data_IF_535723439727
#
_entry.id   IF_535723439727
#
_cell.length_a   1.000
_cell.length_b   1.000
_cell.length_c   1.000
_cell.angle_alpha   90.00
_cell.angle_beta   90.00
_cell.angle_gamma   90.00
#
_symmetry.space_group_name_H-M   'P 1'
#
loop_
_entity.id
_entity.type
_entity.pdbx_description
1 polymer ?
#
# COMPACT_ATOMS: atom_id res chain seq x y z
N UNK A 1 -2.21 -20.37 2.50
CA UNK A 1 -2.49 -20.35 3.94
C UNK A 1 -4.09 -20.74 4.26
N UNK A 2 -5.33 -20.34 3.96
CA UNK A 2 -6.26 -21.57 4.81
C UNK A 2 -5.71 -22.63 5.37
N UNK A 3 -5.81 -23.12 3.86
CA UNK A 3 -5.68 -25.12 3.79
C UNK A 3 -4.66 -25.53 4.89
N UNK A 4 -3.62 -24.54 5.05
CA UNK A 4 -2.55 -25.16 6.39
C UNK A 4 -3.12 -25.04 7.89
N UNK A 5 -3.91 -23.35 7.63
CA UNK A 5 -4.76 -22.95 8.80
C UNK A 5 -5.58 -24.11 9.30
N UNK A 6 -6.51 -24.96 8.55
CA UNK A 6 -7.59 -25.98 8.92
C UNK A 6 -6.67 -27.04 9.06
N UNK A 7 -5.39 -27.40 8.32
CA UNK A 7 -4.79 -28.39 8.68
C UNK A 7 -4.10 -28.74 10.11
N UNK A 8 -3.10 -27.52 10.55
CA UNK A 8 -2.75 -27.00 11.70
C UNK A 8 -3.22 -27.28 12.80
N UNK A 9 -4.56 -26.94 12.56
CA UNK A 9 -5.71 -27.30 14.03
C UNK A 9 -5.17 -26.00 15.21
N UNK A 10 -4.41 -25.00 14.61
CA UNK A 10 -3.87 -24.31 15.43
C UNK A 10 -5.14 -23.21 15.28
N UNK A 11 -5.29 -21.98 16.43
CA UNK A 11 -6.22 -21.10 16.73
C UNK A 11 -5.99 -20.03 15.79
N UNK A 12 -4.34 -19.69 15.39
CA UNK A 12 -4.12 -18.38 14.95
C UNK A 12 -2.87 -19.14 13.56
N UNK A 13 -3.04 -18.32 12.40
CA UNK A 13 -2.25 -18.30 11.77
C UNK A 13 -1.96 -17.15 11.34
N UNK A 14 -0.28 -17.01 11.27
CA UNK A 14 0.82 -15.93 10.98
C UNK A 14 1.09 -15.83 9.76
N UNK A 15 0.46 -14.54 8.44
CA UNK A 15 1.48 -14.50 7.23
C UNK A 15 2.84 -13.91 7.49
N UNK A 16 4.18 -14.95 7.19
CA UNK A 16 5.44 -14.29 7.37
C UNK A 16 6.21 -14.35 6.07
N UNK A 17 7.17 -13.13 5.97
CA UNK A 17 7.67 -13.34 4.53
C UNK A 17 9.37 -12.69 5.17
N UNK A 18 10.24 -13.47 4.13
CA UNK A 18 11.29 -13.14 4.29
C UNK A 18 12.07 -11.62 4.17
N UNK A 19 13.00 -11.00 4.79
CA UNK A 19 13.26 -9.45 5.02
C UNK A 19 14.56 -9.67 5.58
N UNK A 20 15.21 -8.64 4.92
CA UNK A 20 16.42 -8.49 4.96
C UNK A 20 16.74 -8.39 7.11
N UNK A 21 17.74 -8.59 7.32
CA UNK A 21 17.67 -8.99 8.88
C UNK A 21 17.84 -7.01 9.09
N UNK A 22 18.83 -6.42 8.59
CA UNK A 22 18.58 -4.81 8.84
C UNK A 22 17.66 -4.26 8.74
N UNK A 23 16.27 -4.75 8.38
CA UNK A 23 15.11 -4.64 8.65
C UNK A 23 14.19 -4.93 9.96
N UNK A 24 14.59 -5.48 10.60
CA UNK A 24 13.61 -6.09 11.71
C UNK A 24 13.73 -5.05 12.51
N UNK A 25 13.62 -3.91 12.93
CA UNK A 25 13.05 -3.04 13.37
C UNK A 25 11.97 -2.25 12.60
N UNK A 26 11.80 -2.50 11.79
CA UNK A 26 10.35 -2.20 11.18
C UNK A 26 9.02 -2.81 11.26
N UNK A 27 9.67 -3.99 11.49
CA UNK A 27 8.53 -5.10 12.17
C UNK A 27 8.51 -6.44 13.23
N UNK A 28 7.22 -6.77 13.33
CA UNK A 28 7.45 -7.56 14.05
C UNK A 28 7.79 -9.11 13.41
N UNK A 29 8.93 -9.77 14.49
CA UNK A 29 9.81 -10.87 13.85
C UNK A 29 9.12 -12.18 14.24
N UNK A 30 8.87 -13.44 13.93
CA UNK A 30 8.42 -14.15 13.97
C UNK A 30 9.83 -14.89 13.84
N UNK A 31 10.15 -16.00 14.98
CA UNK A 31 10.96 -16.87 15.36
C UNK A 31 10.25 -18.31 15.36
N UNK A 32 10.29 -19.10 14.66
CA UNK A 32 9.93 -21.17 14.44
C UNK A 32 10.71 -21.45 15.04
N UNK A 33 10.06 -22.60 15.84
CA UNK A 33 11.00 -24.02 16.61
C UNK A 33 11.61 -24.52 15.09
N UNK A 34 12.93 -24.67 15.27
CA UNK A 34 13.57 -25.56 14.37
C UNK A 34 13.54 -26.78 14.27
N UNK A 35 13.00 -27.63 15.32
CA UNK A 35 12.38 -29.03 15.07
C UNK A 35 10.99 -28.75 14.58
N UNK A 36 10.31 -27.99 14.44
CA UNK A 36 8.56 -27.47 13.91
C UNK A 36 8.72 -26.31 13.20
N UNK A 37 9.05 -25.66 12.45
CA UNK A 37 9.00 -24.85 11.55
C UNK A 37 7.72 -24.22 11.08
N UNK A 38 6.73 -24.97 11.38
CA UNK A 38 4.84 -24.73 11.48
C UNK A 38 4.57 -23.58 12.43
N UNK A 39 5.42 -23.78 13.74
CA UNK A 39 4.76 -23.26 14.95
C UNK A 39 5.51 -21.87 15.63
N UNK A 40 5.43 -20.76 16.08
CA UNK A 40 5.48 -19.97 16.46
C UNK A 40 6.25 -19.90 17.76
N UNK A 41 7.45 -20.12 17.63
CA UNK A 41 8.06 -20.13 19.27
C UNK A 41 8.04 -18.74 19.97
N UNK A 42 8.71 -17.65 19.49
CA UNK A 42 8.50 -15.98 19.66
C UNK A 42 8.12 -15.06 18.38
N UNK A 43 7.35 -14.14 18.81
CA UNK A 43 6.83 -12.84 18.00
C UNK A 43 7.29 -11.84 19.04
N UNK A 44 8.09 -11.12 18.22
CA UNK A 44 8.99 -9.64 18.87
C UNK A 44 8.51 -8.68 17.96
N UNK A 45 8.20 -7.78 18.53
CA UNK A 45 7.48 -6.85 17.95
C UNK A 45 8.59 -5.29 17.62
N UNK A 46 9.49 -5.33 16.37
CA UNK A 46 10.44 -3.92 16.28
C UNK A 46 11.76 -4.50 17.10
N UNK A 47 12.13 -5.53 16.68
CA UNK A 47 13.48 -5.98 17.44
C UNK A 47 14.45 -5.02 17.05
N UNK A 48 15.54 -4.64 18.12
CA UNK A 48 16.77 -3.90 17.62
C UNK A 48 17.70 -5.16 17.02
N UNK A 49 17.96 -6.34 17.84
CA UNK A 49 18.24 -7.28 17.40
C UNK A 49 17.95 -8.28 17.48
N UNK A 50 17.85 -9.52 16.79
CA UNK A 50 17.34 -10.72 15.90
C UNK A 50 18.09 -11.52 15.68
N UNK A 51 17.77 -12.99 15.75
CA UNK A 51 18.97 -14.07 14.83
C UNK A 51 18.13 -14.19 13.51
N UNK A 52 19.09 -14.24 12.67
CA UNK A 52 18.74 -14.33 11.49
C UNK A 52 18.00 -15.89 11.36
N UNK A 53 17.46 -16.42 10.41
CA UNK A 53 16.92 -17.56 10.07
C UNK A 53 17.62 -18.56 10.00
N UNK A 54 17.31 -19.86 10.66
CA UNK A 54 19.05 -20.87 10.28
C UNK A 54 18.80 -21.46 8.81
N UNK A 55 18.00 -21.12 7.95
CA UNK A 55 18.27 -21.74 6.77
C UNK A 55 19.09 -20.11 5.88
N UNK A 56 18.35 -19.09 6.49
CA UNK A 56 19.32 -18.05 6.01
C UNK A 56 19.45 -16.65 6.93
N UNK A 57 20.58 -16.82 7.45
CA UNK A 57 21.18 -16.42 8.86
C UNK A 57 21.59 -14.21 8.58
N UNK A 58 21.45 -13.94 7.12
CA UNK A 58 20.87 -12.25 6.87
C UNK A 58 19.58 -12.32 6.67
N UNK A 59 18.33 -12.86 6.96
CA UNK A 59 17.04 -12.56 6.63
C UNK A 59 15.90 -12.91 8.43
N UNK A 60 15.12 -12.24 8.24
CA UNK A 60 14.05 -12.47 9.19
C UNK A 60 12.75 -12.76 8.69
N UNK A 61 11.96 -13.61 9.56
CA UNK A 61 10.54 -13.67 8.98
C UNK A 61 9.69 -12.81 9.34
N UNK A 62 9.18 -11.56 8.97
CA UNK A 62 8.52 -10.68 8.77
C UNK A 62 6.90 -11.03 9.10
N UNK A 63 6.14 -10.52 10.31
CA UNK A 63 5.07 -10.61 9.79
C UNK A 63 4.18 -9.49 8.69
N UNK A 64 3.57 -10.43 7.84
CA UNK A 64 2.92 -9.32 7.08
C UNK A 64 1.78 -8.26 7.26
N UNK A 65 1.20 -8.79 8.73
CA UNK A 65 0.01 -8.11 9.50
C UNK A 65 -1.00 -9.03 8.95
N UNK A 66 -0.88 -9.98 8.24
CA UNK A 66 -2.07 -11.17 8.09
C UNK A 66 -2.21 -12.26 8.30
N UNK A 67 -3.78 -12.39 9.26
CA UNK A 67 -4.10 -13.11 10.10
C UNK A 67 -4.85 -14.31 9.59
N UNK A 68 -5.08 -15.32 9.76
CA UNK A 68 -6.19 -16.38 9.99
C UNK A 68 -6.38 -16.69 11.17
N UNK A 69 -7.83 -16.36 12.38
CA UNK A 69 -7.79 -16.95 13.61
C UNK A 69 -9.28 -17.56 13.44
N UNK A 70 -9.22 -18.74 14.12
CA UNK A 70 -10.42 -19.42 14.74
C UNK A 70 -11.46 -18.05 15.38
N UNK A 71 -13.16 -17.71 15.25
CA UNK A 71 -13.28 -16.96 15.57
C UNK A 71 -13.30 -16.93 17.31
N UNK A 72 -13.97 -18.35 17.83
CA UNK A 72 -14.14 -18.32 19.21
C UNK A 72 -12.75 -17.92 20.34
N UNK A 73 -11.76 -18.05 19.40
CA UNK A 73 -10.26 -17.61 19.87
C UNK A 73 -10.23 -16.67 19.49
N UNK A 74 -10.21 -15.77 18.89
CA UNK A 74 -10.08 -14.42 18.45
C UNK A 74 -11.10 -13.63 19.86
N UNK A 75 -12.29 -14.19 19.82
CA UNK A 75 -12.84 -13.10 20.80
C UNK A 75 -12.79 -13.48 22.60
N UNK A 76 -12.21 -14.78 22.58
CA UNK A 76 -11.51 -14.49 24.07
C UNK A 76 -10.35 -14.01 24.11
N UNK A 77 -9.36 -13.66 23.32
CA UNK A 77 -7.87 -13.39 23.25
C UNK A 77 -8.00 -11.28 23.16
N UNK A 78 -9.46 -11.24 22.41
CA UNK A 78 -10.08 -9.68 22.60
C UNK A 78 -11.04 -9.36 23.46
N UNK A 79 -11.18 -10.16 24.37
CA UNK A 79 -12.13 -10.05 25.98
C UNK A 79 -10.89 -9.96 26.79
N UNK A 80 -10.13 -10.84 26.57
CA UNK A 80 -8.81 -10.64 28.00
C UNK A 80 -8.07 -9.43 27.68
N UNK A 81 -7.40 -9.36 26.77
CA UNK A 81 -6.82 -8.04 26.36
C UNK A 81 -8.07 -6.45 26.56
N UNK A 82 -8.75 -6.58 26.19
CA UNK A 82 -10.01 -5.53 26.73
C UNK A 82 -9.67 -5.24 28.29
N UNK A 83 -9.87 -6.18 29.08
CA UNK A 83 -9.59 -5.78 30.58
C UNK A 83 -8.37 -5.98 31.22
N UNK A 84 -7.23 -5.82 30.53
CA UNK A 84 -5.85 -5.42 30.33
C UNK A 84 -5.54 -4.08 30.28
N UNK A 85 -5.54 -2.93 31.71
CA UNK A 85 -5.12 -1.61 31.12
C UNK A 85 -3.74 -1.27 31.09
N UNK A 86 -3.14 -2.19 30.95
CA UNK A 86 -1.48 -2.24 30.82
C UNK A 86 -1.46 -2.28 28.68
N UNK A 87 -2.52 -2.91 28.74
CA UNK A 87 -2.27 -3.27 26.91
C UNK A 87 -2.36 -2.18 26.30
N UNK A 88 -2.03 -2.25 24.46
CA UNK A 88 -2.08 -1.40 23.76
C UNK A 88 -3.07 -1.83 22.83
N UNK A 89 -3.81 -2.22 23.61
CA UNK A 89 -5.00 -3.68 22.53
C UNK A 89 -4.57 -3.44 20.78
N UNK A 90 -3.38 -3.50 20.65
CA UNK A 90 -2.74 -4.26 19.30
C UNK A 90 -2.59 -5.39 19.07
N UNK A 91 -2.55 -5.53 17.34
CA UNK A 91 -2.75 -7.50 17.23
C UNK A 91 -1.14 -7.52 17.39
N UNK A 92 -0.24 -6.91 16.89
CA UNK A 92 1.15 -7.45 16.98
C UNK A 92 1.78 -7.28 18.36
N UNK A 93 1.17 -6.45 19.22
CA UNK A 93 2.12 -6.40 20.38
C UNK A 93 1.57 -6.79 21.52
N UNK A 94 0.08 -6.95 21.21
CA UNK A 94 -1.16 -7.68 22.33
C UNK A 94 -1.50 -9.43 21.86
N UNK A 95 -2.48 -8.98 20.80
CA UNK A 95 -2.93 -10.59 20.34
C UNK A 95 -2.15 -11.64 19.76
N UNK A 96 -1.14 -11.34 19.30
CA UNK A 96 -0.34 -12.57 18.40
C UNK A 96 0.63 -12.77 19.46
N UNK A 97 1.13 -12.16 20.34
CA UNK A 97 1.96 -12.60 21.84
C UNK A 97 0.95 -13.52 22.46
N UNK A 98 -0.01 -13.18 22.80
CA UNK A 98 -0.93 -13.82 23.35
C UNK A 98 -1.11 -15.15 22.61
N UNK A 99 -1.47 -15.82 22.36
CA UNK A 99 -1.37 -16.86 21.38
C UNK A 99 -0.46 -17.61 21.22
N UNK A 100 0.80 -16.93 20.89
CA UNK A 100 2.14 -17.33 21.00
C UNK A 100 2.40 -18.06 22.04
N UNK A 101 2.76 -17.47 23.89
CA UNK A 101 3.00 -17.56 24.76
C UNK A 101 1.97 -19.29 25.19
N UNK A 102 0.67 -19.11 24.74
CA UNK A 102 0.00 -20.32 24.96
C UNK A 102 0.19 -21.84 23.68
N UNK A 103 1.39 -21.67 22.82
CA UNK A 103 1.47 -22.53 21.90
C UNK A 103 0.91 -22.69 20.44
N UNK A 104 -0.20 -21.97 20.73
CA UNK A 104 -1.35 -21.52 20.03
C UNK A 104 -1.25 -21.04 18.44
N UNK A 105 -0.31 -20.66 18.27
CA UNK A 105 0.39 -20.08 16.94
C UNK A 105 0.98 -20.47 15.84
N UNK A 106 0.54 -20.92 14.44
CA UNK A 106 1.24 -21.90 13.35
C UNK A 106 1.82 -19.96 12.76
N UNK A 107 2.68 -20.27 11.47
CA UNK A 107 3.32 -19.22 10.80
C UNK A 107 2.90 -19.90 9.50
N UNK A 108 2.43 -19.30 8.47
CA UNK A 108 2.82 -19.35 7.03
C UNK A 108 3.77 -18.51 6.41
N UNK A 109 4.97 -19.27 5.88
CA UNK A 109 5.54 -18.70 5.00
C UNK A 109 5.42 -18.38 3.87
N UNK A 110 5.41 -17.20 3.58
CA UNK A 110 4.82 -16.42 2.44
C UNK A 110 5.47 -17.08 1.03
N UNK A 111 7.04 -17.29 0.91
CA UNK A 111 8.03 -18.08 0.22
C UNK A 111 6.61 -19.36 -0.77
N UNK A 112 6.13 -19.83 -0.04
CA UNK A 112 5.33 -20.80 -0.42
C UNK A 112 4.14 -20.39 -0.61
N UNK A 113 4.06 -19.36 -1.39
CA UNK A 113 2.56 -18.95 -1.84
C UNK A 113 3.00 -19.03 -3.09
N UNK A 114 1.87 -19.48 -4.06
CA UNK A 114 1.87 -19.82 -5.56
C UNK A 114 0.45 -18.96 -5.93
N UNK A 115 0.30 -17.94 -6.82
CA UNK A 115 -0.32 -17.21 -7.08
C UNK A 115 -0.76 -17.85 -8.23
N UNK A 116 -1.52 -17.85 -8.74
CA UNK A 116 -1.87 -18.37 -10.73
C UNK A 116 -2.20 -16.98 -11.18
N UNK A 117 -0.88 -17.34 -12.05
CA UNK A 117 -0.63 -16.33 -13.21
C UNK A 117 0.32 -15.43 -12.70
N UNK A 118 1.29 -15.77 -11.56
CA UNK A 118 2.56 -15.26 -11.45
C UNK A 118 3.34 -15.59 -11.92
N UNK A 119 4.50 -14.80 -12.02
CA UNK A 119 6.12 -15.01 -12.71
C UNK A 119 6.91 -15.14 -11.60
N UNK A 120 8.34 -15.57 -11.81
CA UNK A 120 9.33 -15.47 -11.11
C UNK A 120 9.35 -14.13 -10.35
N UNK A 121 9.54 -12.44 -11.21
CA UNK A 121 9.56 -11.31 -11.03
C UNK A 121 8.61 -10.99 -9.89
N UNK A 122 7.44 -11.28 -9.55
CA UNK A 122 6.00 -10.69 -8.89
C UNK A 122 5.63 -12.13 -8.14
N UNK A 123 6.42 -12.91 -7.58
CA UNK A 123 6.91 -14.22 -6.55
C UNK A 123 7.44 -13.38 -5.50
N UNK A 124 6.52 -13.82 -4.14
CA UNK A 124 6.84 -13.29 -3.07
C UNK A 124 6.57 -11.73 -2.84
N UNK A 125 6.25 -10.76 -3.61
CA UNK A 125 6.04 -9.63 -3.73
C UNK A 125 4.80 -9.34 -2.72
N UNK A 126 5.30 -8.54 -1.51
CA UNK A 126 4.98 -8.29 -0.81
C UNK A 126 5.38 -6.92 -0.52
N UNK A 127 4.41 -5.36 -0.15
CA UNK A 127 5.42 -4.35 0.53
C UNK A 127 4.65 -3.40 1.47
N UNK A 128 4.88 -3.49 2.37
CA UNK A 128 4.80 -2.02 3.60
C UNK A 128 4.33 -1.03 2.66
N UNK A 129 2.88 -0.40 3.30
CA UNK A 129 2.80 0.87 2.51
C UNK A 129 2.53 2.09 3.90
N UNK A 130 3.15 1.63 5.20
CA UNK A 130 3.20 2.28 6.32
C UNK A 130 3.23 3.77 6.20
N UNK A 131 4.14 4.34 5.24
CA UNK A 131 4.56 5.88 5.18
C UNK A 131 4.12 6.15 3.55
N UNK A 132 3.69 7.62 4.11
CA UNK A 132 3.60 7.69 2.45
C UNK A 132 4.66 7.86 1.40
N UNK A 133 5.61 7.76 1.68
CA UNK A 133 6.97 7.29 0.55
C UNK A 133 6.68 6.22 0.23
N UNK A 134 6.73 5.34 0.84
CA UNK A 134 6.35 4.10 0.40
C UNK A 134 5.25 3.82 -0.42
N UNK A 135 3.97 4.60 0.43
CA UNK A 135 2.50 4.31 -0.49
C UNK A 135 2.91 4.97 -1.94
N UNK A 136 3.61 6.03 -2.42
CA UNK A 136 3.86 6.84 -3.43
C UNK A 136 4.76 6.17 -4.53
N UNK A 137 5.79 5.55 -3.77
CA UNK A 137 6.80 4.30 -4.16
C UNK A 137 6.37 3.11 -4.96
N UNK A 138 4.73 3.10 -4.11
CA UNK A 138 4.47 2.04 -4.77
C UNK A 138 3.60 1.77 -6.24
N UNK A 139 2.87 3.14 -6.53
CA UNK A 139 1.95 3.78 -7.20
C UNK A 139 3.24 3.86 -8.28
N UNK A 140 4.46 4.11 -7.97
CA UNK A 140 5.52 4.80 -8.95
C UNK A 140 5.73 3.19 -9.83
N UNK A 141 6.29 2.26 -9.29
CA UNK A 141 6.56 0.81 -9.26
C UNK A 141 5.74 0.67 -10.72
N UNK A 142 4.16 0.52 -10.22
CA UNK A 142 3.08 -0.17 -10.83
C UNK A 142 3.17 0.80 -12.44
N UNK A 143 3.78 2.09 -12.91
CA UNK A 143 3.62 2.79 -13.74
C UNK A 143 5.14 2.51 -14.88
N UNK A 144 6.08 1.24 -13.92
CA UNK A 144 7.54 1.40 -14.45
C UNK A 144 6.85 0.73 -15.95
N UNK A 145 8.26 0.44 -16.66
CA UNK A 145 7.87 -0.20 -17.64
C UNK A 145 8.16 -1.73 -17.88
N UNK A 146 8.67 -2.12 -16.31
CA UNK A 146 8.82 -3.64 -15.81
C UNK A 146 8.46 -3.73 -14.12
N UNK A 147 7.10 -3.22 -14.25
CA UNK A 147 6.45 -3.45 -12.83
C UNK A 147 7.08 -4.40 -12.02
N UNK A 148 7.38 -4.48 -10.82
CA UNK A 148 7.60 -5.71 -9.71
C UNK A 148 5.87 -6.70 -10.00
N UNK A 149 5.22 -5.58 -9.71
CA UNK A 149 3.79 -6.55 -9.40
C UNK A 149 3.18 -6.60 -10.41
N UNK A 150 2.42 -7.44 -10.98
CA UNK A 150 1.31 -7.81 -12.31
C UNK A 150 0.16 -7.41 -11.85
N UNK A 151 -0.22 -5.81 -11.70
CA UNK A 151 -1.76 -5.55 -11.96
C UNK A 151 -2.95 -6.37 -13.04
N UNK A 152 -1.93 -6.62 -14.03
CA UNK A 152 -2.74 -6.89 -15.33
C UNK A 152 -3.35 -8.77 -15.28
N UNK A 153 -2.66 -9.20 -14.17
CA UNK A 153 -2.70 -10.81 -13.84
C UNK A 153 -4.30 -11.49 -14.08
N UNK A 154 -4.84 -11.45 -15.22
CA UNK A 154 -6.19 -12.25 -15.44
C UNK A 154 -6.84 -13.26 -14.59
N UNK A 155 -5.62 -14.36 -14.57
CA UNK A 155 -5.26 -15.48 -13.98
C UNK A 155 -6.05 -15.62 -12.20
N UNK A 156 -5.42 -14.28 -11.78
CA UNK A 156 -5.76 -14.19 -10.39
C UNK A 156 -6.31 -12.31 -10.45
N UNK A 157 -7.43 -12.07 -10.46
CA UNK A 157 -7.74 -10.54 -10.66
C UNK A 157 -8.13 -10.14 -9.40
N UNK A 158 -7.46 -8.30 -9.31
CA UNK A 158 -7.76 -8.00 -8.31
C UNK A 158 -9.48 -7.01 -8.30
N UNK A 159 -10.00 -7.72 -7.08
CA UNK A 159 -11.48 -7.08 -6.93
C UNK A 159 -11.18 -5.95 -6.09
N UNK A 160 -11.06 -4.75 -6.62
CA UNK A 160 -11.51 -3.70 -5.59
C UNK A 160 -12.88 -3.21 -5.69
N UNK A 161 -12.87 -2.88 -4.42
CA UNK A 161 -14.81 -2.57 -3.51
C UNK A 161 -15.50 -2.24 -4.78
N UNK A 162 -17.32 -2.84 -4.66
CA UNK A 162 -17.96 -2.16 -5.49
C UNK A 162 -17.90 -0.92 -5.79
N UNK A 163 -17.44 -0.44 -7.30
CA UNK A 163 -17.20 0.52 -7.91
C UNK A 163 -18.75 0.34 -9.19
N UNK A 164 -19.43 1.27 -9.07
CA UNK A 164 -20.31 1.73 -10.25
C UNK A 164 -20.19 1.62 -11.44
N UNK A 165 -20.04 1.04 -12.57
CA UNK A 165 -19.51 0.77 -14.11
C UNK A 165 -19.32 2.21 -14.55
N UNK A 166 -18.12 2.64 -14.68
CA UNK A 166 -17.65 4.06 -15.14
C UNK A 166 -17.40 4.08 -16.71
N UNK A 167 -17.67 5.05 -17.22
CA UNK A 167 -17.22 4.99 -18.77
C UNK A 167 -15.78 4.93 -18.90
N UNK A 168 -14.98 4.62 -19.94
CA UNK A 168 -13.54 4.35 -20.40
C UNK A 168 -13.19 5.98 -20.52
N UNK A 169 -11.79 6.11 -20.02
CA UNK A 169 -11.35 7.50 -19.61
C UNK A 169 -11.14 8.58 -21.08
N UNK A 170 -11.52 9.36 -21.32
CA UNK A 170 -11.24 10.44 -22.36
C UNK A 170 -10.16 10.94 -22.25
N UNK A 171 -9.30 11.11 -23.60
CA UNK A 171 -8.37 12.29 -23.67
C UNK A 171 -9.10 13.10 -24.90
N UNK A 172 -9.25 14.49 -25.17
CA UNK A 172 -9.43 15.50 -25.70
C UNK A 172 -9.05 16.21 -26.56
N UNK A 173 -8.50 16.04 -27.53
CA UNK A 173 -7.69 17.26 -28.64
C UNK A 173 -8.97 18.20 -28.87
N UNK A 174 -8.59 19.29 -28.89
CA UNK A 174 -9.18 20.46 -29.07
C UNK A 174 -8.39 21.52 -30.42
N UNK A 175 -9.03 22.46 -30.87
CA UNK A 175 -8.14 23.94 -31.42
C UNK A 175 -6.80 24.24 -30.46
N UNK A 176 -6.00 24.88 -31.40
CA UNK A 176 -4.76 25.61 -31.09
C UNK A 176 -4.24 24.58 -29.99
N UNK A 177 -3.78 23.39 -30.48
CA UNK A 177 -2.84 22.62 -29.65
C UNK A 177 -3.04 22.22 -28.70
N UNK A 178 -4.30 22.11 -28.29
CA UNK A 178 -5.33 22.02 -26.90
C UNK A 178 -5.23 20.19 -26.97
N UNK A 179 -3.84 19.70 -26.41
CA UNK A 179 -3.84 18.57 -26.73
C UNK A 179 -4.01 17.57 -25.31
N UNK A 180 -5.03 16.57 -24.73
CA UNK A 180 -5.28 15.96 -23.68
C UNK A 180 -4.22 14.53 -24.31
N UNK A 181 -3.08 14.19 -23.06
CA UNK A 181 -2.32 13.04 -23.18
C UNK A 181 -1.75 12.57 -21.74
N UNK A 182 -1.34 11.09 -22.12
CA UNK A 182 -0.86 10.68 -20.91
C UNK A 182 0.36 10.10 -21.59
N UNK A 183 0.90 9.44 -20.82
CA UNK A 183 2.54 8.72 -20.85
C UNK A 183 3.17 8.18 -19.66
N UNK A 184 3.40 7.28 -19.67
CA UNK A 184 3.93 6.39 -18.42
C UNK A 184 3.36 6.49 -17.49
N UNK A 185 1.78 5.93 -17.65
CA UNK A 185 0.93 6.44 -16.76
C UNK A 185 -0.08 5.17 -16.61
N UNK A 186 -0.96 5.44 -15.53
CA UNK A 186 -1.89 4.08 -14.92
C UNK A 186 -3.10 5.38 -15.15
N UNK A 187 -4.42 5.46 -16.21
CA UNK A 187 -5.60 6.04 -16.54
C UNK A 187 -6.75 5.11 -16.19
N UNK A 188 -7.30 5.42 -14.81
CA UNK A 188 -8.55 4.48 -14.83
C UNK A 188 -9.47 4.73 -15.56
N UNK A 189 -11.05 3.77 -15.44
CA UNK A 189 -12.23 4.00 -16.02
C UNK A 189 -13.06 5.90 -15.26
N UNK A 190 -13.53 6.43 -16.03
CA UNK A 190 -14.18 7.69 -15.85
C UNK A 190 -13.43 9.03 -15.56
N UNK A 191 -12.03 8.70 -15.92
CA UNK A 191 -11.02 9.59 -15.95
C UNK A 191 -11.37 10.54 -17.17
N UNK A 192 -11.22 12.06 -17.22
CA UNK A 192 -11.16 13.27 -18.78
C UNK A 192 -9.93 14.05 -18.24
N UNK A 193 -9.09 14.12 -19.23
CA UNK A 193 -7.74 14.44 -19.89
C UNK A 193 -8.11 15.58 -20.76
N UNK A 194 -8.74 17.00 -20.14
CA UNK A 194 -9.02 17.97 -21.16
C UNK A 194 -7.87 19.15 -21.64
N UNK A 195 -7.61 18.20 -22.51
CA UNK A 195 -6.14 19.52 -23.17
C UNK A 195 -5.00 19.54 -21.38
N UNK A 196 -5.01 18.85 -20.81
CA UNK A 196 -3.87 18.91 -20.32
C UNK A 196 -3.12 17.78 -20.39
N UNK A 197 -1.96 17.74 -19.78
CA UNK A 197 -0.49 16.53 -19.56
C UNK A 197 -0.62 15.87 -18.36
N UNK A 198 -0.41 14.47 -18.50
CA UNK A 198 -0.10 13.43 -17.58
C UNK A 198 1.16 12.73 -17.75
N UNK A 199 2.17 13.08 -17.04
CA UNK A 199 3.14 11.79 -17.38
C UNK A 199 3.82 11.03 -15.62
N UNK A 200 3.88 9.81 -16.18
CA UNK A 200 4.47 9.23 -14.46
C UNK A 200 3.29 9.31 -13.19
N UNK A 201 2.22 8.92 -14.00
CA UNK A 201 0.99 9.12 -12.80
C UNK A 201 -0.05 8.17 -12.82
N UNK A 202 -0.66 8.28 -11.79
CA UNK A 202 -1.67 7.17 -11.56
C UNK A 202 -2.67 8.03 -11.13
N UNK A 203 -3.80 8.34 -12.08
CA UNK A 203 -5.19 8.33 -12.37
C UNK A 203 -6.09 7.61 -11.93
N UNK A 204 -6.68 7.73 -10.45
CA UNK A 204 -7.71 7.20 -10.15
C UNK A 204 -9.02 7.37 -11.02
N UNK A 205 -10.21 6.45 -10.64
CA UNK A 205 -11.52 6.64 -11.12
C UNK A 205 -12.02 8.32 -11.14
N UNK A 206 -12.99 8.62 -11.93
CA UNK A 206 -13.59 9.70 -12.21
C UNK A 206 -12.50 11.03 -11.96
N UNK A 207 -11.25 10.81 -11.95
CA UNK A 207 -10.65 12.35 -12.03
C UNK A 207 -10.42 13.29 -13.55
N UNK A 208 -10.17 14.36 -13.13
CA UNK A 208 -10.47 15.50 -14.34
C UNK A 208 -9.19 16.28 -14.49
N UNK A 209 -8.60 16.18 -15.32
CA UNK A 209 -7.89 16.98 -15.89
C UNK A 209 -8.02 18.01 -16.79
N UNK A 210 -7.43 19.00 -16.67
CA UNK A 210 -8.50 20.58 -17.33
C UNK A 210 -7.03 21.03 -18.23
N UNK A 211 -7.46 21.76 -19.33
CA UNK A 211 -6.38 22.30 -20.20
C UNK A 211 -5.45 23.11 -19.95
N UNK A 212 -4.25 22.67 -19.93
CA UNK A 212 -3.28 23.43 -20.25
C UNK A 212 -2.64 23.14 -18.81
N UNK A 213 -3.04 22.29 -17.84
CA UNK A 213 -2.02 21.81 -16.77
C UNK A 213 -1.13 20.74 -17.37
N UNK A 214 -0.60 20.70 -16.27
CA UNK A 214 0.44 19.59 -16.22
C UNK A 214 0.41 18.79 -15.04
N UNK A 215 0.64 17.20 -14.78
CA UNK A 215 0.11 16.65 -13.76
C UNK A 215 1.61 15.43 -14.32
N UNK A 216 2.68 15.60 -12.91
CA UNK A 216 3.61 14.68 -13.33
C UNK A 216 4.17 14.09 -12.16
N UNK A 217 4.43 12.98 -12.07
CA UNK A 217 4.76 12.43 -11.14
C UNK A 217 4.08 12.57 -9.60
N UNK A 218 2.38 11.60 -10.00
CA UNK A 218 1.69 12.02 -9.01
C UNK A 218 0.69 10.98 -8.87
N UNK A 219 -0.28 10.67 -8.32
CA UNK A 219 -1.08 9.95 -7.74
C UNK A 219 -2.81 10.83 -7.30
N UNK A 220 -3.21 10.52 -7.93
CA UNK A 220 -4.93 11.31 -8.44
C UNK A 220 -5.46 9.90 -7.71
N UNK A 221 -6.37 10.30 -6.74
CA UNK A 221 -7.26 9.45 -6.16
C UNK A 221 -9.13 9.93 -6.64
N UNK A 222 -9.92 8.90 -6.48
CA UNK A 222 -10.85 9.42 -6.93
C UNK A 222 -11.59 10.71 -6.77
N UNK A 223 -11.91 11.26 -7.81
CA UNK A 223 -12.68 12.18 -8.10
C UNK A 223 -11.88 13.95 -8.34
N UNK A 224 -10.47 13.85 -7.85
CA UNK A 224 -9.64 14.77 -7.95
C UNK A 224 -10.05 15.69 -9.12
N UNK A 225 -9.96 16.61 -9.04
CA UNK A 225 -9.73 17.80 -10.35
C UNK A 225 -8.68 18.48 -10.57
N UNK A 226 -8.21 18.31 -11.60
CA UNK A 226 -7.11 19.54 -11.45
C UNK A 226 -7.26 20.72 -12.28
N UNK A 227 -7.34 21.94 -12.22
CA UNK A 227 -8.16 23.00 -12.85
C UNK A 227 -7.09 23.21 -13.74
N UNK A 228 -7.56 24.45 -14.78
CA UNK A 228 -6.73 25.03 -15.98
C UNK A 228 -5.38 25.65 -15.57
N UNK A 229 -4.58 25.58 -16.62
CA UNK A 229 -3.35 26.47 -16.15
C UNK A 229 -2.55 26.23 -14.94
N UNK A 230 -2.07 24.86 -14.69
CA UNK A 230 -2.25 24.00 -12.73
C UNK A 230 -1.22 23.07 -13.26
N UNK A 231 -0.20 23.43 -12.13
CA UNK A 231 0.99 22.34 -12.43
C UNK A 231 0.74 21.19 -10.79
N UNK A 232 0.95 20.18 -11.26
CA UNK A 232 1.18 19.07 -10.04
C UNK A 232 2.09 18.26 -10.37
N UNK A 233 2.86 18.60 -9.49
CA UNK A 233 4.14 17.51 -9.23
C UNK A 233 4.71 16.76 -8.60
N UNK A 234 5.21 15.63 -8.10
CA UNK A 234 5.71 15.01 -6.97
C UNK A 234 4.10 15.10 -5.77
N UNK A 235 3.10 14.70 -6.18
CA UNK A 235 2.13 15.43 -5.15
C UNK A 235 0.89 13.85 -4.92
N UNK A 236 0.64 13.18 -4.38
CA UNK A 236 -0.89 13.12 -3.90
C UNK A 236 -2.04 13.67 -3.44
N UNK A 237 -2.57 13.44 -4.74
CA UNK A 237 -4.27 14.63 -3.97
C UNK A 237 -4.38 13.50 -3.77
N UNK A 238 -5.46 13.59 -2.46
CA UNK A 238 -6.57 12.72 -1.78
C UNK A 238 -8.17 12.52 -2.57
N UNK A 239 -9.09 11.96 -2.49
CA UNK A 239 -10.06 11.71 -3.19
C UNK A 239 -10.75 13.17 -2.87
N UNK A 240 -11.29 13.52 -4.01
CA UNK A 240 -12.21 14.79 -4.11
C UNK A 240 -11.36 16.33 -4.22
N UNK A 241 -10.21 16.21 -4.08
CA UNK A 241 -9.24 17.20 -3.84
C UNK A 241 -9.44 18.03 -5.41
N UNK A 242 -9.94 19.43 -4.78
CA UNK A 242 -10.01 20.36 -5.92
C UNK A 242 -9.12 21.44 -6.08
N UNK A 243 -7.84 21.25 -7.33
CA UNK A 243 -6.85 22.52 -7.21
C UNK A 243 -7.42 23.75 -8.45
N UNK A 244 -7.66 24.34 -7.77
CA UNK A 244 -7.76 25.69 -8.98
C UNK A 244 -6.99 26.06 -9.68
N UNK A 245 -7.55 26.91 -10.90
CA UNK A 245 -7.04 27.41 -12.11
C UNK A 245 -6.00 27.85 -11.52
N UNK A 246 -4.56 27.59 -12.13
CA UNK A 246 -3.29 28.04 -11.92
C UNK A 246 -2.77 28.07 -10.76
N UNK A 247 -3.43 27.26 -9.58
CA UNK A 247 -2.56 26.60 -8.57
C UNK A 247 -1.39 25.93 -8.53
N UNK A 248 -0.38 25.80 -7.91
CA UNK A 248 1.01 24.60 -8.41
C UNK A 248 0.88 24.31 -6.84
N UNK A 249 1.37 22.65 -6.85
CA UNK A 249 0.96 21.55 -5.94
C UNK A 249 2.77 20.82 -6.12
N UNK A 250 3.57 21.01 -5.09
CA UNK A 250 4.66 19.82 -4.92
C UNK A 250 5.69 20.96 -6.04
N UNK A 251 5.83 22.00 -6.13
CA UNK A 251 6.62 23.11 -7.11
C UNK A 251 7.75 23.66 -5.55
N UNK A 252 6.83 24.31 -4.60
CA UNK A 252 7.82 24.77 -3.83
C UNK A 252 7.13 24.37 -2.19
N UNK A 253 7.95 23.20 -2.09
CA UNK A 253 7.65 22.66 -0.44
C UNK A 253 7.32 23.40 0.93
N UNK A 254 7.89 24.62 0.68
CA UNK A 254 7.44 25.70 1.91
C UNK A 254 6.62 26.32 1.68
N UNK A 255 6.27 26.77 0.60
CA UNK A 255 4.72 26.90 0.19
C UNK A 255 3.54 26.20 0.61
N UNK A 256 3.63 25.23 -0.16
CA UNK A 256 2.86 23.63 0.09
C UNK A 256 3.07 23.57 1.88
N UNK A 257 3.71 23.71 2.60
CA UNK A 257 3.48 23.87 4.25
C UNK A 257 3.02 24.82 5.04
N UNK A 258 3.20 25.84 4.31
CA UNK A 258 2.62 27.28 4.91
C UNK A 258 1.34 26.93 4.25
N UNK A 259 0.63 26.22 3.53
CA UNK A 259 -1.16 25.98 2.86
C UNK A 259 -1.34 25.02 4.31
N UNK A 260 -0.71 24.57 4.83
CA UNK A 260 -1.12 23.36 5.67
C UNK A 260 -1.21 21.73 4.73
N UNK A 261 -0.37 21.48 3.70
CA UNK A 261 -0.08 20.57 3.30
C UNK A 261 0.99 19.82 3.74
N UNK A 262 0.91 18.68 4.47
CA UNK A 262 2.09 17.28 4.23
C UNK A 262 3.25 17.51 3.22
N UNK A 263 4.02 17.42 3.70
CA UNK A 263 5.51 17.72 2.73
C UNK A 263 6.46 16.47 3.39
N UNK A 264 6.83 15.59 2.87
CA UNK A 264 7.76 14.19 3.06
C UNK A 264 9.60 14.42 3.10
N UNK A 265 10.16 13.80 3.96
CA UNK A 265 11.81 14.42 3.30
C UNK A 265 12.17 14.14 2.15
N UNK A 266 11.49 13.32 1.31
CA UNK A 266 11.43 12.95 0.07
C UNK A 266 11.59 13.58 -0.96
N UNK A 267 10.43 14.90 -0.73
CA UNK A 267 9.61 16.04 -1.33
C UNK A 267 8.11 15.57 -1.91
N UNK A 268 7.46 14.63 -0.94
CA UNK A 268 6.16 14.46 -1.98
C UNK A 268 5.28 15.14 -1.26
N UNK A 269 4.32 15.92 -2.13
CA UNK A 269 3.38 16.78 -1.22
C UNK A 269 1.69 16.27 -1.30
N UNK A 270 1.53 16.14 0.12
CA UNK A 270 0.08 15.45 0.14
C UNK A 270 -0.94 16.48 0.50
N UNK A 271 -2.13 16.08 -0.52
CA UNK A 271 -3.47 17.12 -0.17
C UNK A 271 -4.15 16.76 0.41
N UNK A 272 -5.07 16.48 1.89
CA UNK A 272 -6.07 15.73 2.29
C UNK A 272 -7.40 15.70 1.57
N UNK A 273 -7.78 14.56 1.81
CA UNK A 273 -9.45 14.36 1.04
C UNK A 273 -10.15 15.88 1.40
N UNK A 274 -11.00 16.19 -0.25
CA UNK A 274 -11.59 17.24 -0.09
C UNK A 274 -11.14 18.77 0.05
N UNK A 275 -10.19 18.71 0.00
CA UNK A 275 -9.20 20.12 0.17
C UNK A 275 -9.61 20.80 -1.10
N UNK A 276 -9.65 21.93 -0.88
CA UNK A 276 -9.61 22.98 -1.94
C UNK A 276 -7.88 23.85 -1.98
N UNK A 277 -7.74 23.61 -3.15
CA UNK A 277 -6.20 24.45 -3.50
C UNK A 277 -6.24 25.94 -4.06
N UNK A 278 -6.14 26.66 -3.52
CA UNK A 278 -5.86 28.19 -3.99
C UNK A 278 -4.80 27.78 -4.67
N UNK A 279 -4.54 29.58 -5.41
CA UNK A 279 -3.37 30.02 -5.57
C UNK A 279 -2.18 30.36 -4.56
#
# INVERSE_FOLDING_TARGET
MPDLHIASVLPLTVAGIRQPKSLADQFGVIETDPDDRGHIKAFVEKPKDTPGLPDSPDEVLASMGNYIMNADALTQAVTVDADDESSKHDMGGSIVPWFVNQGAAGVYDFKDNDVPGSSERDRDYWRDVGTVDAFFEAHQDLISVTPVFNLYNDRWPLFAGYQAAMPPAKFVYGHHERLGHAVDSIVSPGVIVSGGEVISSVLSPGVRVNSWSSVRESVLMDGAEVGRNTVVNRAILDKYVKVEEGAMVGIDPEHDRERGFTVTESGTTVVAKGQIVTR
#
